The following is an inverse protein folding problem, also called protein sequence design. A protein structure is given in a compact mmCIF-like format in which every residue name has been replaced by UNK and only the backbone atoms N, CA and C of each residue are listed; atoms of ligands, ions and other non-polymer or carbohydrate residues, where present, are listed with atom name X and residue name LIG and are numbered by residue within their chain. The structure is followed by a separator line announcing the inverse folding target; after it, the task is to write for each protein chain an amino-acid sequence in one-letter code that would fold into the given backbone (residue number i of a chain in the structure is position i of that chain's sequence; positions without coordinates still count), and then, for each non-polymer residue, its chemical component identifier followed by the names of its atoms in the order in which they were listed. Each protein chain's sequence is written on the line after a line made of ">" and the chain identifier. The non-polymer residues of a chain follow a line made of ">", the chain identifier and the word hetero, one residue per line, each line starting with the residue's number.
data_IF_651517690923
#
_entry.id   IF_651517690923
#
_cell.length_a   1.000
_cell.length_b   1.000
_cell.length_c   1.000
_cell.angle_alpha   90.00
_cell.angle_beta   90.00
_cell.angle_gamma   90.00
#
_symmetry.space_group_name_H-M   'P 1'
#
loop_
_entity.id
_entity.type
_entity.pdbx_description
1 polymer ?
#
# COMPACT_ATOMS: atom_id res chain seq x y z
N UNK A 1 1.88 -24.88 -11.70
CA UNK A 1 2.01 -23.97 -13.08
C UNK A 1 1.34 -22.97 -12.78
N UNK A 2 2.14 -21.45 -13.09
CA UNK A 2 1.69 -20.61 -13.42
C UNK A 2 0.48 -20.39 -14.73
N UNK A 3 -0.28 -19.32 -14.25
CA UNK A 3 -1.19 -19.19 -15.12
C UNK A 3 -1.02 -17.87 -15.92
N UNK A 4 -1.16 -17.80 -16.77
CA UNK A 4 -0.75 -15.66 -17.18
C UNK A 4 -1.26 -16.32 -18.80
N UNK A 5 -2.71 -14.82 -18.58
CA UNK A 5 -3.61 -14.86 -19.52
C UNK A 5 -2.57 -14.39 -21.32
N UNK A 6 -3.56 -14.55 -21.92
CA UNK A 6 -2.56 -14.40 -23.31
C UNK A 6 -2.39 -12.38 -23.68
N UNK A 7 -3.31 -11.84 -22.77
CA UNK A 7 -3.39 -10.44 -22.77
C UNK A 7 -2.49 -9.90 -21.92
N UNK A 8 -1.97 -10.41 -20.97
CA UNK A 8 -0.84 -9.86 -20.09
C UNK A 8 0.41 -9.46 -20.44
N UNK A 9 0.98 -8.42 -20.23
CA UNK A 9 2.40 -8.01 -20.58
C UNK A 9 3.50 -8.12 -19.50
N UNK A 10 4.44 -9.32 -19.65
CA UNK A 10 5.04 -9.65 -18.47
C UNK A 10 6.63 -9.18 -19.15
N UNK A 11 6.57 -7.33 -18.73
CA UNK A 11 8.90 -7.05 -19.01
C UNK A 11 9.80 -8.35 -18.88
N UNK A 12 10.59 -7.79 -19.59
CA UNK A 12 11.81 -8.70 -19.58
C UNK A 12 12.65 -9.09 -17.80
N UNK A 13 12.23 -8.03 -17.36
CA UNK A 13 13.03 -7.79 -15.89
C UNK A 13 12.03 -8.32 -14.72
N UNK A 14 10.99 -8.58 -15.57
CA UNK A 14 10.02 -9.82 -14.56
C UNK A 14 10.90 -11.08 -13.95
N UNK A 15 10.86 -11.49 -12.99
CA UNK A 15 11.05 -12.64 -12.09
C UNK A 15 9.66 -13.19 -10.97
N UNK A 16 8.79 -14.14 -11.87
CA UNK A 16 7.81 -14.54 -10.93
C UNK A 16 8.08 -15.66 -10.37
N UNK A 17 7.64 -16.48 -9.29
CA UNK A 17 7.70 -16.97 -8.79
C UNK A 17 6.88 -18.77 -9.27
N UNK A 18 6.38 -19.54 -8.06
CA UNK A 18 5.83 -20.47 -8.48
C UNK A 18 4.03 -20.33 -8.38
N UNK A 19 3.46 -21.00 -9.32
CA UNK A 19 2.00 -20.84 -9.12
C UNK A 19 1.18 -19.69 -9.12
N UNK A 20 1.57 -18.46 -9.72
CA UNK A 20 1.52 -17.22 -10.07
C UNK A 20 0.18 -17.10 -11.20
N UNK A 21 -0.91 -16.64 -10.73
CA UNK A 21 -1.81 -16.14 -11.77
C UNK A 21 -1.80 -14.76 -12.20
N UNK A 22 -1.90 -14.57 -13.34
CA UNK A 22 -1.87 -12.80 -14.11
C UNK A 22 -3.33 -13.26 -14.76
N UNK A 23 -3.97 -12.19 -14.35
CA UNK A 23 -5.41 -12.29 -15.30
C UNK A 23 -4.83 -11.33 -16.34
N UNK A 24 -6.19 -10.99 -17.27
CA UNK A 24 -6.11 -10.27 -18.39
C UNK A 24 -5.70 -8.72 -18.56
N UNK A 25 -5.00 -8.09 -19.28
CA UNK A 25 -4.84 -6.71 -19.10
C UNK A 25 -4.07 -6.11 -18.12
N UNK A 26 -3.12 -7.09 -17.42
CA UNK A 26 -2.41 -6.70 -16.45
C UNK A 26 -1.00 -6.46 -17.25
N UNK A 27 -0.21 -5.34 -16.84
CA UNK A 27 1.28 -4.89 -17.35
C UNK A 27 2.37 -5.24 -16.09
N UNK A 28 3.21 -5.64 -15.92
CA UNK A 28 4.07 -6.12 -14.72
C UNK A 28 5.23 -5.64 -15.27
N UNK A 29 6.30 -4.68 -14.32
CA UNK A 29 7.22 -4.65 -14.70
C UNK A 29 7.53 -3.53 -15.67
N UNK A 30 6.23 -2.85 -15.50
CA UNK A 30 6.27 -1.20 -16.42
C UNK A 30 7.50 -0.34 -16.12
N UNK A 31 8.34 0.05 -16.64
CA UNK A 31 9.15 1.09 -17.15
C UNK A 31 8.97 2.12 -16.09
N UNK A 32 9.72 3.12 -15.79
CA UNK A 32 10.04 4.01 -15.37
C UNK A 32 10.71 5.12 -15.65
N UNK A 33 10.68 6.63 -15.48
CA UNK A 33 11.81 7.43 -15.88
C UNK A 33 12.77 7.26 -14.75
N UNK A 34 14.26 7.04 -15.38
CA UNK A 34 15.16 6.88 -14.43
C UNK A 34 15.16 5.63 -13.96
N UNK A 35 14.54 4.64 -14.66
CA UNK A 35 15.08 3.00 -14.57
C UNK A 35 16.60 2.49 -14.84
N UNK A 36 17.22 2.00 -13.83
CA UNK A 36 18.42 1.78 -14.72
C UNK A 36 18.58 -0.22 -14.87
N UNK A 37 16.94 -1.00 -14.74
CA UNK A 37 17.55 -2.14 -15.34
C UNK A 37 17.26 -2.91 -13.72
N UNK A 38 16.11 -1.91 -13.24
CA UNK A 38 15.35 -3.13 -11.77
C UNK A 38 14.56 -4.01 -11.95
N UNK A 39 15.39 -5.29 -11.21
CA UNK A 39 14.11 -6.42 -11.47
C UNK A 39 13.02 -5.67 -10.45
N UNK A 40 11.89 -6.61 -11.18
CA UNK A 40 11.08 -6.77 -10.37
C UNK A 40 10.77 -8.61 -9.95
N UNK A 41 10.32 -8.51 -9.01
CA UNK A 41 10.31 -10.01 -8.08
C UNK A 41 9.00 -9.97 -7.69
N UNK A 42 8.28 -11.37 -8.15
CA UNK A 42 7.36 -11.12 -7.60
C UNK A 42 7.32 -13.01 -6.75
N UNK A 43 6.97 -13.13 -5.48
CA UNK A 43 7.07 -14.61 -4.87
C UNK A 43 5.61 -15.55 -5.45
N UNK A 44 5.85 -16.53 -4.66
CA UNK A 44 5.27 -17.60 -5.03
C UNK A 44 3.58 -17.54 -5.04
N UNK A 45 2.52 -18.17 -5.42
CA UNK A 45 1.30 -18.40 -5.03
C UNK A 45 0.33 -16.99 -5.31
N UNK A 46 1.59 -15.79 -5.83
CA UNK A 46 0.66 -14.52 -5.98
C UNK A 46 -0.90 -14.59 -7.04
N UNK A 47 -1.78 -13.90 -6.92
CA UNK A 47 -2.81 -13.56 -7.57
C UNK A 47 -3.07 -11.79 -8.18
N UNK A 48 -2.59 -11.58 -9.46
CA UNK A 48 -2.83 -10.77 -9.96
C UNK A 48 -4.33 -10.30 -11.04
N UNK A 49 -5.05 -9.47 -10.43
CA UNK A 49 -6.21 -9.34 -11.02
C UNK A 49 -6.16 -8.39 -12.24
N UNK A 50 -6.99 -8.37 -12.94
CA UNK A 50 -7.14 -7.73 -14.58
C UNK A 50 -7.13 -6.39 -14.26
N UNK A 51 -6.25 -5.75 -15.13
CA UNK A 51 -5.86 -4.34 -15.55
C UNK A 51 -5.20 -4.02 -14.33
N UNK A 52 -4.55 -4.47 -13.94
CA UNK A 52 -3.32 -4.17 -12.63
C UNK A 52 -2.18 -3.91 -13.32
N UNK A 53 -1.54 -2.78 -12.66
CA UNK A 53 -0.05 -2.18 -13.27
C UNK A 53 0.81 -2.38 -12.11
N UNK A 54 2.12 -3.02 -12.47
CA UNK A 54 3.39 -3.31 -11.45
C UNK A 54 4.12 -2.71 -12.06
N UNK A 55 4.73 -1.69 -11.63
CA UNK A 55 5.85 -1.31 -12.07
C UNK A 55 7.18 -1.67 -11.67
N UNK A 56 8.74 -1.42 -12.66
CA UNK A 56 9.69 -2.07 -12.02
C UNK A 56 10.27 -1.91 -10.90
N UNK A 57 10.66 -2.74 -10.66
CA UNK A 57 11.84 -2.62 -9.26
C UNK A 57 11.37 -3.23 -7.83
N UNK A 58 10.12 -3.22 -7.73
CA UNK A 58 9.25 -4.03 -7.08
C UNK A 58 9.67 -5.06 -6.47
N UNK A 59 10.22 -4.96 -5.41
CA UNK A 59 10.04 -6.74 -4.29
C UNK A 59 9.02 -7.18 -3.94
N UNK A 60 8.46 -8.03 -4.09
CA UNK A 60 6.67 -8.70 -3.70
C UNK A 60 7.16 -10.14 -3.11
N UNK A 61 6.54 -10.36 -1.96
CA UNK A 61 6.70 -11.57 -1.41
C UNK A 61 5.53 -12.24 -1.53
N UNK A 62 5.54 -13.73 -0.80
CA UNK A 62 4.77 -14.72 -1.60
C UNK A 62 3.12 -14.27 -0.94
N UNK A 63 2.34 -15.32 -2.16
CA UNK A 63 0.49 -14.60 -1.63
C UNK A 63 -0.04 -13.88 -1.81
N UNK A 64 0.95 -12.52 -2.69
CA UNK A 64 0.57 -11.61 -3.10
C UNK A 64 -0.81 -11.47 -3.99
N UNK A 65 -2.11 -10.59 -3.14
CA UNK A 65 -2.54 -10.22 -4.19
C UNK A 65 -3.30 -8.72 -4.63
N UNK A 66 -3.73 -8.80 -5.93
CA UNK A 66 -4.61 -7.80 -6.27
C UNK A 66 -6.12 -7.51 -6.61
N UNK A 67 -6.91 -6.77 -5.99
CA UNK A 67 -8.02 -6.48 -6.87
C UNK A 67 -7.46 -6.19 -8.19
N UNK A 68 -8.64 -5.56 -9.06
CA UNK A 68 -8.75 -5.23 -9.60
C UNK A 68 -8.00 -3.98 -10.53
N UNK A 69 -7.33 -3.60 -11.33
CA UNK A 69 -6.73 -2.21 -11.60
C UNK A 69 -6.68 -1.54 -10.54
N UNK A 70 -5.54 -2.41 -9.86
CA UNK A 70 -4.72 -1.49 -8.49
C UNK A 70 -3.26 -1.08 -9.56
N UNK A 71 -2.87 0.05 -8.99
CA UNK A 71 -1.52 0.45 -9.64
C UNK A 71 -0.49 0.32 -8.40
N UNK A 72 0.76 0.07 -8.86
CA UNK A 72 1.81 -0.25 -8.05
C UNK A 72 3.23 0.34 -8.65
N UNK A 73 2.82 1.64 -8.12
CA UNK A 73 4.07 1.70 -8.50
C UNK A 73 5.96 1.26 -8.58
N UNK A 74 6.66 2.01 -8.93
CA UNK A 74 8.29 1.60 -8.58
C UNK A 74 8.55 1.22 -7.13
N UNK A 75 9.38 0.52 -6.99
CA UNK A 75 10.58 0.43 -6.25
C UNK A 75 10.53 0.21 -4.53
N UNK A 76 8.51 -0.28 -4.67
CA UNK A 76 8.25 -1.07 -3.27
C UNK A 76 8.85 -2.09 -2.80
N UNK A 77 8.40 -2.37 -1.51
CA UNK A 77 9.43 -3.84 -0.76
C UNK A 77 7.89 -4.30 -0.41
N UNK A 78 7.19 -5.12 -0.69
CA UNK A 78 5.82 -5.68 -0.15
C UNK A 78 6.03 -7.18 0.32
N UNK A 79 5.52 -7.68 1.24
CA UNK A 79 5.97 -9.00 2.01
C UNK A 79 4.86 -9.91 1.30
N UNK A 80 5.00 -10.87 2.44
CA UNK A 80 4.19 -11.91 1.71
C UNK A 80 2.45 -11.74 2.43
N UNK A 81 1.99 -12.36 1.99
CA UNK A 81 0.40 -12.37 2.31
C UNK A 81 -0.22 -10.75 2.53
N UNK A 82 0.69 -10.10 2.00
CA UNK A 82 -0.36 -9.12 1.18
C UNK A 82 -1.48 -9.10 0.54
N UNK A 83 -2.30 -8.26 0.55
CA UNK A 83 -3.83 -7.81 -0.29
C UNK A 83 -3.47 -6.57 -0.62
N UNK A 84 -4.04 -5.74 -2.01
CA UNK A 84 -3.84 -4.60 -2.33
C UNK A 84 -5.91 -4.54 -3.06
N UNK A 85 -6.57 -3.75 -2.60
CA UNK A 85 -7.81 -3.72 -3.21
C UNK A 85 -7.83 -3.19 -4.59
N UNK A 86 -9.00 -3.11 -5.03
CA UNK A 86 -9.43 -2.82 -6.58
C UNK A 86 -9.14 -1.21 -6.38
N UNK A 87 -8.43 -0.50 -7.72
CA UNK A 87 -8.61 1.21 -8.30
C UNK A 87 -7.71 1.54 -7.16
N UNK A 88 -6.74 0.74 -5.54
CA UNK A 88 -6.07 1.24 -4.82
C UNK A 88 -5.16 1.38 -5.60
N UNK A 89 -3.99 2.55 -5.27
CA UNK A 89 -2.57 3.49 -5.75
C UNK A 89 -1.95 2.91 -4.70
N UNK A 90 -0.30 2.29 -5.13
CA UNK A 90 0.74 2.29 -4.23
C UNK A 90 1.94 3.29 -4.88
N UNK A 91 2.08 4.41 -4.31
CA UNK A 91 3.11 4.95 -5.15
C UNK A 91 4.20 4.82 -4.96
N UNK A 92 5.75 5.34 -5.09
CA UNK A 92 6.80 4.72 -5.11
C UNK A 92 7.70 4.78 -3.55
N UNK A 93 8.53 3.61 -3.52
CA UNK A 93 9.15 3.68 -2.14
C UNK A 93 8.59 3.29 -0.96
N UNK A 94 7.60 2.59 -1.13
CA UNK A 94 6.92 2.64 0.12
C UNK A 94 7.10 0.93 0.29
N UNK A 95 7.16 1.02 1.60
CA UNK A 95 7.32 -0.31 2.56
C UNK A 95 5.79 -0.94 3.39
N UNK A 96 5.30 -2.04 2.91
CA UNK A 96 4.50 -2.73 3.18
C UNK A 96 5.26 -4.52 3.80
N UNK A 97 4.71 -4.37 4.89
CA UNK A 97 5.06 -5.40 5.57
C UNK A 97 4.21 -7.20 5.72
N UNK A 98 4.42 -7.85 6.20
CA UNK A 98 3.50 -8.91 6.28
C UNK A 98 2.08 -9.10 6.90
N UNK A 99 1.46 -9.49 5.80
CA UNK A 99 0.07 -10.10 6.28
C UNK A 99 -0.92 -8.46 6.30
N UNK A 100 -0.23 -7.24 5.37
CA UNK A 100 -0.90 -5.84 5.74
C UNK A 100 -2.31 -6.46 4.41
N UNK A 101 -3.71 -5.84 4.92
CA UNK A 101 -4.71 -5.67 4.01
C UNK A 101 -5.28 -4.17 3.66
N UNK A 102 -5.11 -4.14 2.28
CA UNK A 102 -5.55 -2.71 1.51
C UNK A 102 -7.12 -2.89 0.72
N UNK A 103 -8.05 -2.18 1.68
CA UNK A 103 -9.06 -2.20 0.97
C UNK A 103 -9.36 -1.26 -0.22
N UNK A 104 -10.36 -1.60 -1.02
CA UNK A 104 -10.33 -0.89 -2.57
C UNK A 104 -10.69 0.61 -2.23
N UNK A 105 -9.55 1.29 -3.30
CA UNK A 105 -9.76 2.94 -3.39
C UNK A 105 -9.09 3.61 -2.15
N UNK A 106 -7.70 2.81 -2.19
CA UNK A 106 -6.69 3.65 -1.11
C UNK A 106 -5.77 3.96 -1.80
N UNK A 107 -5.15 5.00 -1.31
CA UNK A 107 -4.40 5.82 -1.69
C UNK A 107 -2.90 5.84 -0.73
N UNK A 108 -1.78 5.19 -1.35
CA UNK A 108 -0.77 5.08 -0.26
C UNK A 108 0.50 5.91 -0.91
N UNK A 109 0.94 6.79 -0.58
CA UNK A 109 1.50 8.22 -1.47
C UNK A 109 3.30 7.59 -0.77
N UNK A 110 4.54 8.01 -1.25
CA UNK A 110 5.59 7.69 -1.32
C UNK A 110 6.44 7.96 0.07
N UNK A 111 7.17 6.81 0.71
CA UNK A 111 7.78 6.25 1.83
C UNK A 111 6.50 6.29 3.02
N UNK A 112 5.43 5.62 2.46
CA UNK A 112 4.91 5.20 3.35
C UNK A 112 5.25 3.85 4.32
N UNK A 113 5.25 3.91 5.45
CA UNK A 113 5.60 2.47 5.95
C UNK A 113 4.34 1.83 6.75
N UNK A 114 3.60 0.52 6.29
CA UNK A 114 2.43 0.02 6.84
C UNK A 114 3.35 -1.50 7.51
N UNK A 115 2.95 -1.63 8.65
CA UNK A 115 4.00 -2.53 9.49
C UNK A 115 2.76 -3.71 9.51
N UNK A 116 3.18 -5.08 9.98
CA UNK A 116 2.62 -6.34 9.92
C UNK A 116 1.38 -6.25 10.07
N UNK A 117 0.98 -6.98 9.65
CA UNK A 117 -1.05 -7.18 9.77
C UNK A 117 -2.21 -5.94 10.00
N UNK A 118 -1.45 -4.78 9.32
CA UNK A 118 -2.08 -3.39 9.25
C UNK A 118 -3.37 -3.78 9.04
N UNK A 119 -4.46 -3.24 8.93
CA UNK A 119 -5.51 -3.28 8.46
C UNK A 119 -6.27 -1.98 7.50
N UNK A 120 -6.43 -1.48 6.66
CA UNK A 120 -6.44 -0.12 5.59
C UNK A 120 -7.70 -0.16 5.09
N UNK A 121 -8.86 0.49 5.63
CA UNK A 121 -10.14 0.22 5.42
C UNK A 121 -10.07 1.02 3.92
N UNK A 122 -11.65 0.76 3.65
CA UNK A 122 -12.04 1.29 1.48
C UNK A 122 -11.51 2.57 1.76
N UNK A 123 -11.41 3.72 0.65
CA UNK A 123 -11.39 4.41 0.20
C UNK A 123 -10.19 5.70 1.65
N UNK A 124 -9.27 5.15 2.01
CA UNK A 124 -8.68 5.44 3.30
C UNK A 124 -7.32 6.26 2.14
N UNK A 125 -7.32 7.91 2.67
CA UNK A 125 -6.01 8.58 2.05
C UNK A 125 -4.76 9.32 2.59
N UNK A 126 -3.89 8.26 2.38
CA UNK A 126 -3.24 8.76 3.31
C UNK A 126 -1.99 10.08 2.44
N UNK A 127 -1.26 10.81 3.26
CA UNK A 127 -0.67 12.17 3.00
C UNK A 127 0.85 12.08 2.93
N UNK A 128 1.38 12.43 2.37
CA UNK A 128 3.23 12.99 2.71
C UNK A 128 3.26 14.28 2.43
N UNK A 129 2.47 15.27 1.60
CA UNK A 129 2.94 16.19 1.43
C UNK A 129 2.54 17.54 2.49
N UNK A 130 3.14 17.85 3.29
CA UNK A 130 2.89 19.23 4.63
C UNK A 130 2.33 20.39 3.39
N UNK A 131 3.36 20.63 2.49
CA UNK A 131 2.90 22.20 1.88
C UNK A 131 2.99 21.71 0.28
N UNK A 132 2.42 21.10 -0.33
CA UNK A 132 1.96 20.89 -1.72
C UNK A 132 2.80 21.51 -2.87
N UNK A 133 2.66 22.82 -3.09
CA UNK A 133 3.70 23.81 -3.73
C UNK A 133 5.07 24.54 -3.46
N UNK A 134 5.44 23.94 -1.82
CA UNK A 134 6.86 24.36 -1.70
C UNK A 134 7.58 23.83 -2.76
N UNK A 135 8.86 25.14 -3.29
CA UNK A 135 10.20 25.00 -3.75
C UNK A 135 10.68 23.14 -3.52
N UNK A 136 10.89 23.32 -2.54
CA UNK A 136 11.34 21.60 -1.85
C UNK A 136 10.65 20.85 -1.65
N UNK A 137 9.25 20.99 -2.15
CA UNK A 137 8.34 19.84 -1.41
C UNK A 137 8.91 18.49 -1.60
N UNK A 138 9.54 18.16 -2.70
CA UNK A 138 10.12 16.43 -2.64
C UNK A 138 10.99 16.33 -1.75
N UNK A 139 12.24 17.13 -0.99
CA UNK A 139 12.67 17.03 -0.12
C UNK A 139 12.31 17.06 1.24
N UNK A 140 11.24 17.45 1.49
CA UNK A 140 10.16 17.69 2.83
C UNK A 140 9.01 16.47 2.82
N UNK A 141 8.97 15.51 1.89
CA UNK A 141 8.12 14.26 1.92
C UNK A 141 7.92 13.73 2.64
N UNK A 142 6.83 12.90 3.65
CA UNK A 142 7.34 12.21 5.11
C UNK A 142 5.86 11.54 4.91
N UNK A 143 5.85 9.98 4.77
CA UNK A 143 4.92 9.09 4.34
C UNK A 143 4.41 8.69 6.23
N UNK A 144 3.45 8.21 5.98
CA UNK A 144 2.49 8.16 7.29
C UNK A 144 3.27 6.54 7.95
N UNK A 145 3.68 6.35 8.71
CA UNK A 145 3.83 5.09 9.70
C UNK A 145 2.84 4.30 10.63
N UNK A 146 2.01 3.72 9.91
CA UNK A 146 1.23 2.54 10.29
C UNK A 146 1.41 1.15 11.33
N UNK A 147 1.82 1.79 12.28
CA UNK A 147 2.52 0.42 13.45
C UNK A 147 1.60 -0.77 13.46
N UNK A 148 2.13 -2.01 13.39
CA UNK A 148 1.50 -3.29 13.57
C UNK A 148 0.22 -3.70 14.55
N UNK A 149 -0.46 -4.35 13.81
CA UNK A 149 -1.96 -4.52 13.91
C UNK A 149 -2.93 -3.33 13.94
N UNK A 150 -2.54 -1.94 13.54
CA UNK A 150 -3.57 -0.94 13.68
C UNK A 150 -4.55 -0.97 12.25
N UNK A 151 -5.77 -0.56 12.69
CA UNK A 151 -6.71 -0.73 11.81
C UNK A 151 -7.36 0.46 11.47
N UNK A 152 -7.60 0.84 10.58
CA UNK A 152 -8.05 2.46 9.63
C UNK A 152 -9.26 1.98 9.03
N UNK A 153 -10.27 2.22 9.99
CA UNK A 153 -11.63 3.01 9.13
C UNK A 153 -11.89 3.39 7.78
N UNK A 154 -12.93 3.04 7.51
CA UNK A 154 -13.47 3.79 5.89
C UNK A 154 -13.33 5.14 6.16
N UNK A 155 -12.71 5.27 5.03
CA UNK A 155 -12.76 7.15 4.48
C UNK A 155 -11.91 7.36 5.85
N UNK A 156 -10.95 7.44 5.85
CA UNK A 156 -10.30 8.09 6.95
C UNK A 156 -8.87 8.86 6.13
N UNK A 157 -8.33 10.26 6.55
CA UNK A 157 -7.64 11.19 6.00
C UNK A 157 -6.78 10.93 7.09
N UNK A 158 -4.60 10.52 6.59
CA UNK A 158 -4.28 10.64 7.39
C UNK A 158 -3.30 11.95 6.89
N UNK A 159 -3.00 12.77 7.77
CA UNK A 159 -2.08 13.63 7.26
C UNK A 159 -0.45 13.46 7.58
N UNK A 160 0.09 14.13 6.65
CA UNK A 160 1.74 13.63 6.02
C UNK A 160 2.70 13.75 7.74
N UNK A 161 3.30 12.28 7.49
CA UNK A 161 4.35 11.88 8.33
C UNK A 161 3.95 11.69 10.28
N UNK A 162 2.58 11.23 10.19
CA UNK A 162 1.65 10.89 11.09
C UNK A 162 2.55 9.41 11.69
N UNK A 163 2.46 8.95 12.81
CA UNK A 163 2.58 7.49 13.46
C UNK A 163 1.03 7.18 13.70
N UNK A 164 0.79 6.16 13.40
CA UNK A 164 -0.37 5.77 13.96
C UNK A 164 -0.50 4.46 14.62
N UNK A 165 -0.47 4.12 16.40
CA UNK A 165 0.11 2.81 17.15
C UNK A 165 -0.63 1.92 17.18
N UNK A 166 0.83 1.19 17.73
CA UNK A 166 0.23 -0.27 17.41
C UNK A 166 -0.78 -0.73 17.80
N UNK A 167 -2.05 -1.68 17.64
CA UNK A 167 -3.12 -2.22 17.81
C UNK A 167 -4.13 -1.29 17.65
N UNK A 168 -3.56 0.25 17.52
CA UNK A 168 -4.99 1.10 17.60
C UNK A 168 -6.19 1.07 16.36
N UNK A 169 -7.23 1.63 16.66
CA UNK A 169 -8.36 1.97 15.39
C UNK A 169 -8.77 3.20 15.59
N UNK A 170 -8.64 3.69 14.24
CA UNK A 170 -9.28 4.94 13.41
C UNK A 170 -10.53 4.73 12.97
N UNK A 171 -11.38 5.18 13.65
CA UNK A 171 -12.67 5.14 13.77
C UNK A 171 -12.99 5.61 11.88
N UNK A 172 -14.12 5.12 11.18
CA UNK A 172 -14.43 5.74 9.55
C UNK A 172 -14.66 6.86 9.98
N UNK A 173 -14.45 7.65 8.58
CA UNK A 173 -14.73 9.20 8.48
C UNK A 173 -13.81 9.74 9.10
N UNK A 174 -12.28 9.75 9.92
CA UNK A 174 -11.67 10.33 10.64
C UNK A 174 -11.18 11.46 10.21
N UNK A 175 -10.19 12.57 10.76
CA UNK A 175 -9.22 13.38 10.09
C UNK A 175 -7.89 12.85 11.13
N UNK A 176 -6.81 12.41 10.67
CA UNK A 176 -5.94 12.44 12.40
C UNK A 176 -4.77 13.31 11.80
N UNK A 177 -4.72 14.12 12.36
CA UNK A 177 -3.64 15.13 12.12
C UNK A 177 -2.46 15.29 13.21
N UNK A 178 -2.46 14.36 13.99
CA UNK A 178 -1.23 14.38 15.32
C UNK A 178 -1.00 12.68 15.40
N UNK A 179 -0.01 12.35 15.91
CA UNK A 179 0.18 10.94 16.51
C UNK A 179 -0.48 10.06 17.11
N UNK A 180 -0.80 8.70 16.87
CA UNK A 180 -2.09 8.13 17.70
C UNK A 180 -1.24 7.24 18.90
N UNK A 181 -1.70 6.84 20.02
CA UNK A 181 -0.54 6.30 21.00
C UNK A 181 -1.02 4.92 20.46
N UNK A 182 -0.59 3.88 20.88
CA UNK A 182 -0.82 2.46 20.97
C UNK A 182 -1.75 2.04 21.82
N UNK A 183 -2.85 1.11 21.31
CA UNK A 183 -3.97 0.55 21.73
C UNK A 183 -5.33 1.42 22.18
N UNK A 184 -5.69 2.38 21.33
CA UNK A 184 -6.80 3.18 21.63
C UNK A 184 -7.55 2.85 20.17
N UNK A 185 -9.02 3.90 20.87
CA UNK A 185 -10.14 3.80 19.71
C UNK A 185 -9.82 5.05 19.88
N UNK A 186 -9.50 5.86 18.52
CA UNK A 186 -9.99 7.21 17.93
C UNK A 186 -10.77 7.33 16.87
N UNK A 187 -11.50 8.54 16.62
CA UNK A 187 -12.41 9.07 15.47
C UNK A 187 -12.45 10.27 15.83
N UNK A 188 -13.21 11.00 14.63
CA UNK A 188 -13.43 12.35 14.72
C UNK A 188 -12.64 13.52 13.67
N UNK A 189 -13.11 14.87 13.21
CA UNK A 189 -12.15 14.83 12.66
C UNK A 189 -12.22 16.75 13.78
N UNK A 190 -10.84 17.07 14.30
CA UNK A 190 -9.93 16.06 14.32
C UNK A 190 -10.12 15.06 15.14
N UNK A 191 -9.36 13.90 15.17
CA UNK A 191 -9.61 12.71 15.80
C UNK A 191 -9.39 13.60 17.42
N UNK A 192 -10.04 12.34 18.46
CA UNK A 192 -10.13 12.21 19.84
C UNK A 192 -9.97 11.27 20.17
N UNK A 193 -9.40 10.60 21.27
CA UNK A 193 -9.74 9.40 22.06
C UNK A 193 -11.23 8.76 22.56
N UNK A 194 -11.40 7.68 22.41
CA UNK A 194 -12.65 7.74 22.88
C UNK A 194 -12.51 6.36 24.01
N UNK A 195 -11.97 5.51 23.75
CA UNK A 195 -11.68 4.88 24.24
C UNK A 195 -10.29 3.80 24.53
N UNK A 196 -9.52 3.02 25.17
CA UNK A 196 -8.40 1.90 24.67
C UNK A 196 -9.10 1.13 24.27
N UNK A 197 -8.30 -0.07 23.68
CA UNK A 197 -9.02 -0.74 23.08
C UNK A 197 -8.78 -2.32 23.78
N UNK A 198 -9.73 -2.77 23.82
CA UNK A 198 -9.83 -3.94 24.71
C UNK A 198 -9.90 -5.38 24.02
N UNK A 199 -9.70 -5.04 22.86
CA UNK A 199 -9.07 -6.65 22.37
C UNK A 199 -7.83 -7.16 21.12
#
# INVERSE_FOLDING_TARGET
>A
MSNIASTAIIHPNVILGENVTVEDFCIIGLPFVGEKGEKTIIGDGAVIRAGTYIYAGNQIGNNFKTGNKANIRELNTIGDDVSIGTLSVIEHHVTIKNRVRIHTQVFVPEYTVLEEGCWIGPNVVLTNARYPQHPLVKEFLKGVLVKAGAKIGANVTLLPGIVIGKNSLIGAGSVVVKDIANGVVVAGNPTKILREMDY
#
